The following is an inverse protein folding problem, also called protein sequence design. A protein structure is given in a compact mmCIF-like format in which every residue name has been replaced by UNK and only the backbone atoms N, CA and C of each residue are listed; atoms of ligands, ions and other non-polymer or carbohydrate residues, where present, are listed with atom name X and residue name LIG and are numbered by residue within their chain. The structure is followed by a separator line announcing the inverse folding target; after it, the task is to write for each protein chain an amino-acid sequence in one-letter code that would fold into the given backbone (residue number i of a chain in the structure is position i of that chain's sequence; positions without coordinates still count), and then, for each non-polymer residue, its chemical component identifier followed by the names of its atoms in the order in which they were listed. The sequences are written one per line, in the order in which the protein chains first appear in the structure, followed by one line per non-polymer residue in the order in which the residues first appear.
data_IF_284257014648
#
_entry.id   IF_284257014648
#
_cell.length_a   1.000
_cell.length_b   1.000
_cell.length_c   1.000
_cell.angle_alpha   90.00
_cell.angle_beta   90.00
_cell.angle_gamma   90.00
#
_symmetry.space_group_name_H-M   'P 1'
#
loop_
_entity.id
_entity.type
_entity.pdbx_description
1 polymer ?
#
# COMPACT_ATOMS: atom_id res chain seq x y z
N UNK A 1 -15.24 3.04 17.97
CA UNK A 1 -14.24 2.26 17.11
C UNK A 1 -13.57 2.53 15.86
N UNK A 2 -14.47 3.21 15.04
CA UNK A 2 -14.01 3.84 13.78
C UNK A 2 -13.83 5.43 13.87
N UNK A 3 -14.23 5.77 14.94
CA UNK A 3 -14.71 7.43 15.08
C UNK A 3 -12.82 8.10 15.17
N UNK A 4 -12.30 7.93 15.51
CA UNK A 4 -10.84 8.38 15.72
C UNK A 4 -10.18 8.43 14.13
N UNK A 5 -10.49 7.35 13.26
CA UNK A 5 -10.17 7.72 11.96
C UNK A 5 -10.55 8.15 10.91
N UNK A 6 -12.14 8.61 11.41
CA UNK A 6 -13.02 9.75 10.82
C UNK A 6 -12.77 11.20 11.43
N UNK A 7 -12.45 11.40 12.19
CA UNK A 7 -12.06 12.78 13.43
C UNK A 7 -11.42 12.95 12.66
N UNK A 8 -10.08 12.04 12.25
CA UNK A 8 -8.74 12.66 12.03
C UNK A 8 -8.94 13.22 10.21
N UNK A 9 -9.41 12.26 9.40
CA UNK A 9 -9.86 12.35 8.18
C UNK A 9 -11.03 14.05 8.17
N UNK A 10 -11.36 14.31 8.95
CA UNK A 10 -12.57 15.32 9.28
C UNK A 10 -11.81 16.45 9.68
N UNK A 11 -10.63 16.10 10.42
CA UNK A 11 -9.43 17.43 10.74
C UNK A 11 -8.59 17.66 9.66
N UNK A 12 -8.47 16.82 8.28
CA UNK A 12 -7.10 17.10 7.71
C UNK A 12 -7.73 17.85 6.04
N UNK A 13 -7.35 19.28 6.00
CA UNK A 13 -7.75 19.86 4.92
C UNK A 13 -7.16 19.74 3.62
N UNK A 14 -5.99 18.86 3.82
CA UNK A 14 -4.84 18.88 2.54
C UNK A 14 -4.59 17.43 2.13
N UNK A 15 -5.58 16.03 2.53
CA UNK A 15 -4.79 14.93 1.80
C UNK A 15 -4.96 14.89 0.56
N UNK A 16 -4.04 14.39 -0.08
CA UNK A 16 -3.44 14.38 -0.94
C UNK A 16 -4.29 12.71 -1.51
N UNK A 17 -4.24 12.15 -1.00
CA UNK A 17 -4.62 10.64 -1.48
C UNK A 17 -6.41 10.74 -1.74
N UNK A 18 -6.85 9.71 -2.65
CA UNK A 18 -8.17 9.77 -3.25
C UNK A 18 -8.98 9.01 -1.98
N UNK A 19 -10.03 9.31 -1.69
CA UNK A 19 -10.75 8.52 -1.11
C UNK A 19 -12.33 7.67 -1.71
N UNK A 20 -11.53 6.50 -1.53
CA UNK A 20 -12.58 5.59 -2.56
C UNK A 20 -13.90 4.93 -1.56
N UNK A 21 -14.77 4.18 -2.03
CA UNK A 21 -15.49 3.16 -1.85
C UNK A 21 -14.87 2.17 -1.44
N UNK A 22 -15.87 1.14 -0.47
CA UNK A 22 -15.35 -0.23 -0.31
C UNK A 22 -15.41 -1.20 -1.90
N UNK A 23 -16.85 -0.52 -2.18
CA UNK A 23 -17.88 -1.21 -4.00
C UNK A 23 -16.12 -0.63 -4.84
N UNK A 24 -15.71 0.40 -4.72
CA UNK A 24 -15.16 0.76 -5.77
C UNK A 24 -13.35 0.06 -5.64
N UNK A 25 -13.22 -0.43 -4.08
CA UNK A 25 -11.61 -1.28 -4.19
C UNK A 25 -11.90 -2.63 -4.33
N UNK A 26 -13.74 -3.34 -3.93
CA UNK A 26 -13.92 -4.63 -4.55
C UNK A 26 -13.97 -4.67 -6.36
N UNK A 27 -13.92 -3.73 -6.59
CA UNK A 27 -13.89 -3.47 -8.10
C UNK A 27 -12.99 -3.42 -9.05
N UNK A 28 -12.44 -2.57 -8.12
CA UNK A 28 -10.98 -2.35 -8.72
C UNK A 28 -9.59 -3.69 -8.75
N UNK A 29 -10.28 -4.40 -7.49
CA UNK A 29 -9.13 -5.69 -7.39
C UNK A 29 -10.18 -6.95 -7.94
N UNK A 30 -11.14 -6.68 -8.72
CA UNK A 30 -11.67 -7.78 -9.40
C UNK A 30 -12.35 -8.68 -8.18
N UNK A 31 -12.50 -8.45 -7.35
CA UNK A 31 -13.16 -9.15 -6.43
C UNK A 31 -11.78 -9.64 -5.28
N UNK A 32 -11.08 -9.35 -4.74
CA UNK A 32 -9.98 -9.78 -4.16
C UNK A 32 -8.96 -10.87 -4.63
N UNK A 33 -9.05 -11.04 -5.74
CA UNK A 33 -8.68 -12.39 -6.59
C UNK A 33 -7.20 -12.27 -6.35
N UNK A 34 -6.64 -11.39 -6.89
CA UNK A 34 -5.46 -11.44 -6.75
C UNK A 34 -3.91 -11.16 -5.59
N UNK A 35 -3.85 -12.17 -5.01
CA UNK A 35 -2.88 -11.68 -3.72
C UNK A 35 -1.46 -11.62 -4.01
N UNK A 36 -0.88 -10.51 -3.63
CA UNK A 36 0.17 -10.19 -3.84
C UNK A 36 0.99 -10.41 -2.27
N UNK A 37 0.65 -10.49 -1.37
CA UNK A 37 1.46 -10.54 -0.11
C UNK A 37 0.90 -10.73 1.28
N UNK A 38 0.87 -11.11 2.44
CA UNK A 38 0.26 -10.67 3.56
C UNK A 38 1.68 -10.85 4.56
N UNK A 39 1.11 -10.06 5.42
CA UNK A 39 2.21 -10.05 6.58
C UNK A 39 0.98 -9.48 7.68
N UNK A 40 1.56 -9.50 9.10
CA UNK A 40 0.80 -9.35 10.11
C UNK A 40 -1.04 -9.45 9.76
N UNK A 41 -1.59 -9.04 10.13
CA UNK A 41 -3.42 -8.91 9.70
C UNK A 41 -3.64 -8.32 8.48
N UNK A 42 -2.72 -8.01 7.86
CA UNK A 42 -2.81 -7.09 6.13
C UNK A 42 -2.60 -8.29 5.35
N UNK A 43 -3.52 -8.52 4.18
CA UNK A 43 -3.46 -8.48 3.01
C UNK A 43 -3.31 -7.96 1.83
N UNK A 44 -1.83 -7.79 0.91
CA UNK A 44 -2.10 -7.06 -0.23
C UNK A 44 -2.46 -8.10 -1.27
N UNK A 45 -3.43 -7.08 -2.15
CA UNK A 45 -4.22 -7.58 -3.95
C UNK A 45 -3.68 -6.62 -4.31
N UNK A 46 -3.72 -7.36 -5.71
CA UNK A 46 -3.30 -6.53 -7.37
C UNK A 46 -4.95 -6.00 -7.42
N UNK A 47 -4.17 -4.87 -7.86
CA UNK A 47 -5.97 -3.93 -8.70
C UNK A 47 -5.88 -3.12 -9.91
N UNK A 48 -6.66 -2.74 -10.39
CA UNK A 48 -6.22 -1.56 -11.49
C UNK A 48 -7.28 -0.33 -11.70
N UNK A 49 -6.46 0.64 -11.68
CA UNK A 49 -7.57 1.85 -11.71
C UNK A 49 -8.54 1.74 -12.99
N UNK A 50 -9.55 2.44 -12.84
CA UNK A 50 -10.36 2.72 -14.04
C UNK A 50 -9.20 3.44 -15.15
N UNK A 51 -8.68 4.30 -14.81
CA UNK A 51 -7.51 5.64 -15.19
C UNK A 51 -6.90 4.06 -16.19
N UNK A 52 -6.53 2.99 -15.70
CA UNK A 52 -5.89 2.25 -16.18
C UNK A 52 -4.99 1.82 -15.70
N UNK A 53 -4.03 2.10 -14.44
CA UNK A 53 -3.19 2.12 -14.08
C UNK A 53 -2.99 1.01 -12.89
N UNK A 54 -2.00 -0.03 -12.89
CA UNK A 54 -1.88 -1.44 -11.69
C UNK A 54 -1.76 -0.48 -10.44
N UNK A 55 -2.30 -1.19 -9.43
CA UNK A 55 -2.20 -0.66 -7.83
C UNK A 55 -2.04 -1.99 -6.81
N UNK A 56 -1.61 -1.66 -5.38
CA UNK A 56 -1.88 -2.64 -4.75
C UNK A 56 -2.52 -2.22 -3.52
N UNK A 57 -3.81 -3.06 -3.54
CA UNK A 57 -4.38 -2.82 -2.62
C UNK A 57 -4.30 -3.64 -0.93
N UNK A 58 -3.89 -2.91 -0.19
CA UNK A 58 -3.33 -3.81 1.04
C UNK A 58 -4.67 -3.10 2.18
N UNK A 59 -5.17 -4.43 2.32
CA UNK A 59 -6.45 -4.21 3.17
C UNK A 59 -5.93 -4.80 4.79
N UNK A 60 -6.53 -3.52 5.41
CA UNK A 60 -6.01 -3.31 6.66
C UNK A 60 -6.86 -4.18 7.62
N UNK A 61 -6.23 -5.19 8.50
CA UNK A 61 -6.46 -5.97 9.53
C UNK A 61 -7.44 -5.50 10.54
N UNK A 62 -8.29 -5.51 11.42
CA UNK A 62 -8.81 -5.31 12.68
C UNK A 62 -7.67 -5.03 14.03
N UNK A 63 -6.54 -4.78 13.43
CA UNK A 63 -5.49 -4.40 14.30
C UNK A 63 -5.95 -3.68 15.71
N UNK A 64 -5.43 -4.15 17.05
CA UNK A 64 -6.08 -3.78 18.39
C UNK A 64 -5.85 -2.18 18.27
N UNK A 65 -5.34 -1.33 18.06
CA UNK A 65 -4.78 0.18 18.07
C UNK A 65 -5.86 1.39 17.74
N UNK A 66 -7.10 0.88 17.25
CA UNK A 66 -7.75 1.87 17.41
C UNK A 66 -7.89 2.68 15.84
N UNK A 67 -7.32 2.08 14.93
CA UNK A 67 -7.19 2.73 13.29
C UNK A 67 -5.75 3.38 13.24
N UNK A 68 -4.89 3.51 14.42
CA UNK A 68 -3.90 4.44 14.67
C UNK A 68 -2.49 3.87 13.38
N UNK A 69 -2.38 2.72 12.92
CA UNK A 69 -1.56 1.91 11.94
C UNK A 69 -2.26 3.17 10.35
N UNK A 70 -3.08 2.81 10.14
CA UNK A 70 -4.57 3.59 9.30
C UNK A 70 -3.53 5.10 9.01
N UNK A 71 -4.08 5.60 10.53
CA UNK A 71 -4.03 7.33 10.61
C UNK A 71 -2.25 7.85 10.58
N UNK A 72 -1.58 6.68 10.85
CA UNK A 72 0.26 7.04 10.99
C UNK A 72 0.45 6.88 8.92
N UNK A 73 -0.04 5.93 8.53
CA UNK A 73 0.33 5.79 7.06
C UNK A 73 -0.53 7.02 6.15
N UNK A 74 -1.97 7.32 6.31
CA UNK A 74 -2.60 8.58 5.85
C UNK A 74 -1.84 10.04 5.85
N UNK A 75 -1.39 9.76 7.65
CA UNK A 75 -0.82 11.08 7.78
C UNK A 75 0.52 11.57 7.82
N UNK A 76 1.33 10.66 6.94
CA UNK A 76 2.70 10.30 6.68
C UNK A 76 3.04 10.46 5.64
N UNK A 77 2.62 9.08 4.41
CA UNK A 77 3.23 8.66 3.29
C UNK A 77 1.80 9.39 2.61
N UNK A 78 1.03 9.69 2.51
CA UNK A 78 -0.07 10.52 2.18
C UNK A 78 -0.11 11.72 1.95
N UNK A 79 0.76 12.36 2.13
CA UNK A 79 1.52 13.94 2.06
C UNK A 79 2.87 14.22 1.28
N UNK A 80 3.86 12.82 0.87
CA UNK A 80 5.05 12.08 0.09
C UNK A 80 4.83 12.15 -1.14
N UNK A 81 5.37 12.84 -2.19
CA UNK A 81 5.81 12.27 -3.00
C UNK A 81 7.08 12.51 -3.56
N UNK A 82 7.84 11.11 -3.84
CA UNK A 82 9.12 10.98 -4.20
C UNK A 82 9.54 10.13 -4.56
N UNK A 83 10.34 10.04 -5.78
CA UNK A 83 10.97 8.75 -6.77
C UNK A 83 11.10 7.37 -5.81
N UNK A 84 11.56 7.40 -5.02
CA UNK A 84 12.07 6.48 -3.85
C UNK A 84 11.29 5.94 -2.85
N UNK A 85 9.98 6.51 -2.85
CA UNK A 85 8.86 5.88 -1.80
C UNK A 85 7.76 5.70 -2.83
N UNK A 86 7.11 4.29 -2.16
CA UNK A 86 6.14 4.34 -2.66
C UNK A 86 4.91 5.14 -2.82
N UNK A 87 4.12 5.56 -3.91
CA UNK A 87 2.87 6.68 -3.68
C UNK A 87 1.94 6.10 -3.35
N UNK A 88 1.36 6.49 -1.82
CA UNK A 88 -0.01 6.28 -1.49
C UNK A 88 -1.58 7.44 -2.85
N UNK A 89 -1.77 6.34 -3.53
CA UNK A 89 -2.80 7.12 -4.07
C UNK A 89 -3.88 6.96 -3.47
N UNK A 90 -4.51 6.41 -2.55
CA UNK A 90 -5.58 6.69 -1.80
C UNK A 90 -6.33 5.84 -0.70
N UNK A 91 -7.05 5.58 -0.38
CA UNK A 91 -7.83 4.72 0.51
C UNK A 91 -9.25 4.65 0.86
N UNK A 92 -9.65 3.38 1.57
CA UNK A 92 -11.02 3.77 1.85
C UNK A 92 -10.81 3.27 3.27
N UNK A 93 -12.28 4.29 3.98
CA UNK A 93 -12.76 3.63 5.17
C UNK A 93 -14.14 3.83 5.53
N UNK A 94 -14.75 2.28 5.50
CA UNK A 94 -15.85 2.11 5.66
C UNK A 94 -16.07 1.18 6.50
N UNK A 95 -16.42 1.56 7.68
CA UNK A 95 -16.85 0.62 8.85
C UNK A 95 -15.46 -0.25 9.48
N UNK A 96 -15.84 -1.62 9.92
CA UNK A 96 -14.30 -2.37 9.46
C UNK A 96 -13.13 -2.44 8.66
N UNK A 97 -13.47 -1.94 7.52
CA UNK A 97 -13.40 -2.36 6.39
C UNK A 97 -12.36 -1.46 6.03
N UNK A 98 -10.86 -0.90 5.88
CA UNK A 98 -10.12 -0.48 5.78
C UNK A 98 -8.77 -0.45 4.81
N UNK A 99 -8.71 0.37 3.99
CA UNK A 99 -7.38 -0.12 2.81
C UNK A 99 -6.76 1.04 2.28
N UNK A 100 -5.45 0.90 1.64
CA UNK A 100 -4.49 1.96 1.69
C UNK A 100 -4.45 1.46 -0.10
N UNK A 101 -4.12 2.46 -0.99
CA UNK A 101 -4.22 2.25 -2.25
C UNK A 101 -2.63 2.61 -2.67
N UNK A 102 -2.21 1.97 -3.25
CA UNK A 102 -0.48 2.42 -3.45
C UNK A 102 -0.34 1.99 -5.07
N UNK A 103 0.36 2.61 -5.58
CA UNK A 103 1.38 2.05 -6.68
C UNK A 103 1.83 0.87 -6.94
N UNK A 104 1.55 -0.11 -8.18
CA UNK A 104 1.94 -1.61 -8.17
C UNK A 104 3.39 -0.96 -8.28
N UNK A 105 4.33 -1.94 -7.68
CA UNK A 105 5.67 -1.83 -7.92
C UNK A 105 6.20 -3.68 -8.36
N UNK A 106 6.18 -2.94 -10.02
CA UNK A 106 6.35 -4.99 -10.68
C UNK A 106 7.33 -5.76 -10.47
N UNK A 107 8.32 -5.22 -9.39
CA UNK A 107 9.23 -6.07 -9.36
C UNK A 107 9.14 -6.42 -7.76
N UNK A 108 8.25 -6.25 -6.95
CA UNK A 108 7.93 -7.03 -6.08
C UNK A 108 9.40 -5.90 -5.21
N UNK A 109 8.73 -6.81 -3.49
CA UNK A 109 9.76 -6.51 -2.49
C UNK A 109 11.39 -7.04 -2.42
N UNK A 110 12.23 -6.05 -2.30
CA UNK A 110 13.99 -6.81 -2.39
C UNK A 110 13.98 -7.75 -1.89
N UNK A 111 13.52 -8.08 -0.19
CA UNK A 111 13.29 -9.55 0.26
C UNK A 111 13.63 -10.77 -0.16
N UNK A 112 12.76 -10.79 -1.87
CA UNK A 112 12.54 -11.88 -2.88
C UNK A 112 13.66 -12.04 -3.47
N UNK A 113 14.90 -10.84 -3.20
CA UNK A 113 16.51 -10.94 -4.33
C UNK A 113 17.05 -10.81 -3.41
N UNK A 114 17.09 -10.78 -2.25
CA UNK A 114 18.21 -10.79 -1.04
C UNK A 114 17.93 -12.38 -0.07
N UNK A 115 16.84 -12.88 -0.10
CA UNK A 115 16.52 -14.11 0.77
C UNK A 115 16.20 -15.19 -0.21
N UNK A 116 16.50 -15.11 -1.75
CA UNK A 116 16.32 -16.16 -1.97
C UNK A 116 17.61 -17.25 -2.92
N UNK A 117 17.26 -18.47 -2.87
CA UNK A 117 18.69 -19.36 -2.75
C UNK A 117 18.54 -19.38 -4.69
N UNK A 118 20.29 -19.07 -4.97
CA UNK A 118 21.07 -19.18 -6.26
C UNK A 118 19.85 -20.00 -7.18
N UNK A 119 18.59 -20.75 -7.16
CA UNK A 119 18.50 -21.27 -7.87
C UNK A 119 17.03 -20.82 -8.54
N UNK A 120 16.44 -19.84 -8.40
CA UNK A 120 14.87 -18.96 -8.16
C UNK A 120 15.17 -17.90 -8.87
N UNK A 121 16.09 -17.19 -8.20
CA UNK A 121 16.01 -15.88 -8.87
C UNK A 121 17.54 -15.12 -9.67
N UNK A 122 17.33 -14.66 -10.13
CA UNK A 122 18.90 -13.76 -10.86
C UNK A 122 18.72 -12.75 -9.60
N UNK A 123 20.44 -13.28 -9.03
CA UNK A 123 20.56 -12.30 -8.20
C UNK A 123 20.96 -10.63 -8.59
N UNK A 124 20.83 -9.56 -7.59
CA UNK A 124 20.72 -8.60 -7.80
C UNK A 124 22.41 -7.90 -8.55
N UNK A 125 22.69 -7.50 -9.59
CA UNK A 125 24.43 -6.95 -9.99
C UNK A 125 24.63 -6.14 -8.48
N UNK A 126 26.03 -5.75 -8.04
CA UNK A 126 26.46 -5.31 -7.35
C UNK A 126 26.42 -3.30 -7.79
N UNK A 127 26.19 -3.26 -8.77
CA UNK A 127 25.41 -2.15 -9.17
C UNK A 127 24.60 -1.48 -9.21
N UNK A 128 23.35 -2.54 -9.24
CA UNK A 128 22.60 -2.11 -8.77
C UNK A 128 21.72 -2.61 -7.24
N UNK A 129 22.17 -2.85 -6.42
CA UNK A 129 22.28 -3.17 -5.03
C UNK A 129 22.56 -0.98 -4.78
N UNK A 130 24.26 -1.33 -5.09
CA UNK A 130 24.55 0.27 -4.63
C UNK A 130 23.39 1.19 -5.58
N UNK A 131 22.60 1.04 -6.39
CA UNK A 131 21.30 2.26 -6.95
C UNK A 131 20.55 1.84 -5.95
N UNK A 132 19.91 0.96 -5.03
CA UNK A 132 19.12 0.74 -4.55
C UNK A 132 19.35 1.16 -3.13
N UNK A 133 20.77 1.12 -2.72
CA UNK A 133 20.53 1.70 -1.60
C UNK A 133 20.93 3.44 -1.61
N UNK A 134 21.20 3.93 -2.97
CA UNK A 134 21.22 5.05 -2.70
C UNK A 134 20.11 5.65 -3.05
N UNK A 135 18.99 4.86 -3.31
CA UNK A 135 17.42 5.06 -3.52
C UNK A 135 16.87 5.51 -2.16
N UNK A 136 17.18 4.71 -1.09
CA UNK A 136 16.87 3.98 0.36
C UNK A 136 17.48 5.43 1.46
N UNK A 137 18.46 6.02 0.71
CA UNK A 137 19.00 6.31 2.17
C UNK A 137 18.99 8.09 1.99
#
# INVERSE_FOLDING_TARGET
MYDAVEEFLQSQINLIPIRYSYSEIRKMSKGFKDKLGEGGYDIVYKGKLESGPLVAIKMLGSSKANGQEFINEVATIGRIHHVNVVQLIGFCVEGPKHALIYEFMPNGSLEKYIFFSWEESIPLSIEKTCEISLGVA
#
